data_IF_364498575991
#
_entry.id   IF_364498575991
#
_cell.length_a   1.000
_cell.length_b   1.000
_cell.length_c   1.000
_cell.angle_alpha   90.00
_cell.angle_beta   90.00
_cell.angle_gamma   90.00
#
_symmetry.space_group_name_H-M   'P 1'
#
loop_
_entity.id
_entity.type
_entity.pdbx_description
1 polymer ?
#
# COMPACT_ATOMS: atom_id res chain seq x y z
N UNK A 1 -10.40 -0.57 1.39
CA UNK A 1 -9.02 -1.82 1.45
C UNK A 1 -7.95 -1.84 0.96
N UNK A 2 -6.91 -2.20 1.41
CA UNK A 2 -5.81 -2.49 0.78
C UNK A 2 -5.13 -3.91 0.53
N UNK A 3 -4.30 -4.29 -0.28
CA UNK A 3 -4.19 -5.70 -0.39
C UNK A 3 -2.48 -5.51 -0.10
N UNK A 4 -1.98 -4.40 0.24
CA UNK A 4 -0.55 -4.29 -0.01
C UNK A 4 -0.13 -3.41 -1.06
N UNK A 5 1.25 -3.96 -1.23
CA UNK A 5 1.66 -3.30 -2.27
C UNK A 5 1.18 -4.31 -3.63
N UNK A 6 1.20 -3.70 -4.54
CA UNK A 6 0.59 -3.77 -6.03
C UNK A 6 1.91 -4.93 -6.57
N UNK A 7 1.61 -6.05 -6.88
CA UNK A 7 2.59 -6.95 -7.31
C UNK A 7 2.09 -8.14 -8.58
N UNK A 8 0.92 -7.93 -8.54
CA UNK A 8 0.76 -7.89 -9.99
C UNK A 8 -0.01 -9.95 -10.01
N UNK A 9 -0.02 -10.08 -8.39
CA UNK A 9 -0.68 -11.44 -8.08
C UNK A 9 -1.82 -11.39 -7.42
N UNK A 10 -2.05 -12.37 -7.19
CA UNK A 10 -3.45 -12.68 -6.12
C UNK A 10 -2.87 -13.37 -4.77
N UNK A 11 -2.86 -13.02 -3.84
CA UNK A 11 -2.29 -13.42 -2.53
C UNK A 11 -3.55 -13.78 -1.53
N UNK A 12 -2.96 -13.52 -0.15
CA UNK A 12 -3.92 -13.92 1.20
C UNK A 12 -4.58 -12.89 1.52
N UNK A 13 -3.20 -11.40 1.09
CA UNK A 13 -3.60 -10.00 1.19
C UNK A 13 -4.94 -9.50 0.57
N UNK A 14 -5.01 -10.38 -0.86
CA UNK A 14 -5.74 -9.76 -1.75
C UNK A 14 -7.24 -10.22 -1.06
N UNK A 15 -7.55 -11.54 -0.93
CA UNK A 15 -8.64 -12.23 -0.59
C UNK A 15 -9.03 -11.30 0.69
N UNK A 16 -8.20 -11.30 1.81
CA UNK A 16 -9.21 -10.24 3.15
C UNK A 16 -8.68 -9.15 2.56
N UNK A 17 -8.40 -7.87 1.43
CA UNK A 17 -8.82 -6.98 0.95
C UNK A 17 -10.31 -6.98 0.50
N UNK A 18 -10.52 -8.24 -0.76
CA UNK A 18 -11.86 -8.02 -0.95
C UNK A 18 -12.82 -8.35 -0.05
N UNK A 19 -12.84 -9.37 1.13
CA UNK A 19 -13.35 -9.23 1.97
C UNK A 19 -13.99 -8.13 3.01
N UNK A 20 -12.75 -7.43 3.32
CA UNK A 20 -13.14 -5.88 3.83
C UNK A 20 -13.73 -5.06 2.68
N UNK A 21 -13.21 -4.75 1.59
CA UNK A 21 -13.67 -3.94 0.33
C UNK A 21 -15.35 -4.52 0.77
N UNK A 22 -16.08 -5.74 0.66
CA UNK A 22 -17.36 -6.76 0.97
C UNK A 22 -18.09 -5.53 1.97
N UNK A 23 -17.25 -6.14 3.13
CA UNK A 23 -17.81 -5.61 4.09
C UNK A 23 -18.12 -4.21 4.56
N UNK A 24 -17.41 -3.38 4.18
CA UNK A 24 -17.26 -2.11 3.81
C UNK A 24 -18.61 -1.20 3.01
N UNK A 25 -19.16 -2.10 1.78
CA UNK A 25 -20.06 -2.16 1.08
C UNK A 25 -21.35 -3.00 1.07
N UNK A 26 -21.44 -3.59 2.42
CA UNK A 26 -22.71 -4.37 2.62
C UNK A 26 -23.09 -5.69 1.90
N UNK A 27 -21.63 -6.04 1.41
CA UNK A 27 -21.54 -7.66 0.72
C UNK A 27 -21.37 -8.01 1.28
N UNK A 28 -21.83 -9.42 1.34
CA UNK A 28 -21.47 -10.50 1.69
C UNK A 28 -19.63 -10.87 1.82
N UNK A 29 -19.22 -10.84 3.29
CA UNK A 29 -17.71 -10.96 3.58
C UNK A 29 -16.94 -12.62 2.92
N UNK A 30 -17.01 -12.65 1.44
CA UNK A 30 -16.69 -14.06 1.30
C UNK A 30 -15.18 -14.30 0.76
N UNK A 31 -14.54 -13.30 0.56
CA UNK A 31 -13.18 -12.68 0.24
C UNK A 31 -12.67 -13.51 -1.26
N UNK A 32 -13.86 -13.60 -1.89
CA UNK A 32 -14.28 -14.12 -3.23
C UNK A 32 -14.53 -13.48 -4.36
N UNK A 33 -13.91 -13.14 -5.30
CA UNK A 33 -14.38 -11.89 -6.33
C UNK A 33 -15.31 -12.54 -7.03
N UNK A 34 -16.75 -11.85 -6.44
CA UNK A 34 -18.59 -12.33 -6.92
C UNK A 34 -18.51 -11.59 -8.03
N UNK A 35 -19.57 -11.79 -9.11
CA UNK A 35 -19.75 -10.35 -10.01
C UNK A 35 -20.62 -9.60 -8.82
N UNK A 36 -21.19 -9.28 -7.83
CA UNK A 36 -21.88 -9.01 -7.24
C UNK A 36 -20.32 -7.46 -6.76
N UNK A 37 -19.92 -8.05 -6.24
CA UNK A 37 -18.41 -7.45 -5.97
C UNK A 37 -17.83 -6.61 -6.84
N UNK A 38 -17.32 -7.62 -8.08
CA UNK A 38 -16.50 -6.84 -8.94
C UNK A 38 -17.32 -5.65 -9.81
N UNK A 39 -18.38 -5.34 -9.65
CA UNK A 39 -19.78 -4.58 -10.33
C UNK A 39 -19.47 -3.70 -9.35
N UNK A 40 -19.86 -3.90 -7.89
CA UNK A 40 -19.47 -2.71 -6.88
C UNK A 40 -17.81 -2.32 -6.91
N UNK A 41 -16.90 -2.45 -7.59
CA UNK A 41 -15.68 -2.07 -7.76
C UNK A 41 -15.53 -1.24 -8.86
N UNK A 42 -15.89 -1.31 -10.10
CA UNK A 42 -16.18 -0.98 -11.17
C UNK A 42 -16.85 0.09 -10.90
N UNK A 43 -17.79 0.18 -10.72
CA UNK A 43 -19.23 1.43 -9.50
C UNK A 43 -17.96 2.34 -9.07
N UNK A 44 -17.00 1.90 -8.30
CA UNK A 44 -16.71 2.72 -7.30
C UNK A 44 -15.11 3.22 -8.44
N UNK A 45 -14.62 2.35 -9.34
CA UNK A 45 -13.91 2.72 -10.25
C UNK A 45 -14.33 4.61 -11.00
N UNK A 46 -15.35 4.28 -11.66
CA UNK A 46 -16.07 5.67 -12.19
C UNK A 46 -15.45 6.26 -13.09
N UNK A 47 -15.07 4.80 -13.92
CA UNK A 47 -14.85 5.12 -15.26
C UNK A 47 -13.15 5.15 -15.39
N UNK A 48 -11.64 5.51 -14.11
CA UNK A 48 -11.17 6.02 -14.10
C UNK A 48 -10.06 4.70 -14.71
N UNK A 49 -8.99 5.04 -15.59
CA UNK A 49 -8.10 3.74 -15.69
C UNK A 49 -7.46 3.34 -14.71
N UNK A 50 -7.19 2.29 -14.40
CA UNK A 50 -6.44 1.47 -13.64
C UNK A 50 -4.84 1.80 -13.48
N UNK A 51 -4.16 2.56 -14.31
CA UNK A 51 -3.00 2.61 -14.89
C UNK A 51 -3.25 4.08 -15.80
N UNK A 52 -1.83 5.01 -15.16
CA UNK A 52 -1.55 6.09 -15.85
C UNK A 52 0.07 6.13 -16.15
N UNK A 53 0.04 6.89 -17.22
CA UNK A 53 1.17 7.29 -17.58
C UNK A 53 2.10 8.48 -16.45
N UNK A 54 3.36 8.44 -16.04
CA UNK A 54 3.81 9.17 -15.04
C UNK A 54 5.04 9.55 -15.69
N UNK A 55 5.81 10.72 -16.15
CA UNK A 55 6.78 11.32 -16.31
C UNK A 55 7.66 11.71 -15.11
N UNK A 56 9.00 10.97 -15.12
CA UNK A 56 9.94 11.05 -13.97
C UNK A 56 10.39 12.45 -14.03
N UNK A 57 10.64 12.90 -12.44
CA UNK A 57 10.80 14.72 -12.63
C UNK A 57 12.12 14.97 -12.05
N UNK A 58 12.64 15.70 -11.97
CA UNK A 58 13.62 16.20 -11.57
C UNK A 58 13.84 15.67 -9.98
N UNK A 59 12.96 16.41 -9.20
CA UNK A 59 12.47 16.26 -8.29
C UNK A 59 12.50 14.49 -7.43
N UNK A 60 12.04 13.92 -8.40
CA UNK A 60 12.37 12.18 -8.24
C UNK A 60 13.70 11.82 -8.40
N UNK A 61 14.58 12.50 -9.14
CA UNK A 61 15.95 11.84 -9.32
C UNK A 61 16.76 12.54 -8.34
N UNK A 62 16.36 13.79 -7.37
CA UNK A 62 17.41 14.22 -6.82
C UNK A 62 17.48 13.44 -4.84
N UNK A 63 16.57 12.73 -5.00
CA UNK A 63 16.63 11.81 -3.82
C UNK A 63 15.95 13.19 -2.43
N UNK A 64 16.69 12.74 -1.60
CA UNK A 64 17.51 11.99 -0.86
C UNK A 64 17.85 10.77 -1.47
N UNK A 65 19.15 9.90 -1.37
CA UNK A 65 18.91 8.28 -1.94
C UNK A 65 19.95 8.05 -1.22
N UNK A 66 19.98 6.63 -0.03
CA UNK A 66 20.80 6.32 0.80
C UNK A 66 22.03 4.96 -0.29
N UNK A 67 23.45 5.43 -0.06
CA UNK A 67 24.16 4.51 -0.97
C UNK A 67 23.17 2.57 -0.24
N UNK A 68 23.49 2.17 1.00
CA UNK A 68 22.08 1.17 1.38
C UNK A 68 22.34 1.40 2.90
N UNK A 69 21.05 0.34 3.21
CA UNK A 69 20.49 0.84 4.82
C UNK A 69 21.05 -0.60 5.00
N UNK A 70 21.79 -0.29 6.19
CA UNK A 70 22.09 -1.09 7.14
C UNK A 70 21.36 -2.70 7.91
N UNK A 71 21.68 -3.68 8.03
CA UNK A 71 20.41 -4.40 8.97
C UNK A 71 20.18 -4.83 9.61
N UNK A 72 21.73 -3.89 10.67
CA UNK A 72 21.66 -3.62 11.90
C UNK A 72 20.84 -2.76 12.70
N UNK A 73 19.72 -2.47 13.57
CA UNK A 73 18.98 -1.28 13.89
C UNK A 73 19.70 -0.02 14.40
N UNK A 74 20.66 -0.64 15.28
CA UNK A 74 21.51 0.28 15.65
C UNK A 74 22.06 1.21 15.00
N UNK A 75 22.40 1.07 13.93
CA UNK A 75 23.23 1.04 12.82
C UNK A 75 22.20 2.04 12.24
N UNK A 76 21.23 1.52 11.54
CA UNK A 76 20.17 2.40 11.20
C UNK A 76 19.98 3.52 11.69
N UNK A 77 19.71 3.49 13.22
CA UNK A 77 19.25 4.79 14.06
C UNK A 77 20.25 5.68 14.06
N UNK A 78 21.56 5.31 13.41
CA UNK A 78 22.63 6.70 13.29
C UNK A 78 22.34 7.50 11.96
N UNK A 79 21.58 7.00 11.46
CA UNK A 79 21.09 7.29 9.74
C UNK A 79 20.50 8.95 10.29
N UNK A 80 20.88 9.91 9.38
CA UNK A 80 19.90 11.07 8.88
C UNK A 80 18.64 10.84 8.88
N UNK A 81 18.41 9.83 8.07
CA UNK A 81 16.86 9.30 7.92
C UNK A 81 17.28 8.20 7.24
N UNK A 82 15.68 7.08 7.23
CA UNK A 82 16.02 6.01 6.30
C UNK A 82 15.10 6.24 4.98
N UNK A 83 16.22 6.88 3.71
CA UNK A 83 16.19 7.10 2.78
C UNK A 83 16.18 5.81 1.51
N UNK A 84 15.52 6.06 0.97
CA UNK A 84 14.92 4.74 -0.65
C UNK A 84 16.57 4.75 -1.47
N UNK A 85 17.05 3.40 -1.84
CA UNK A 85 18.34 3.55 -2.13
C UNK A 85 18.37 3.80 -3.74
N UNK A 86 17.32 4.04 -4.33
CA UNK A 86 17.31 3.65 -5.74
C UNK A 86 15.78 4.65 -5.81
N UNK A 87 15.51 4.97 -7.40
CA UNK A 87 14.72 5.87 -7.89
C UNK A 87 13.19 5.37 -8.20
N UNK A 88 13.60 3.69 -8.64
CA UNK A 88 12.78 2.79 -8.65
C UNK A 88 12.04 2.21 -7.59
N UNK A 89 12.77 2.51 -6.83
CA UNK A 89 12.17 1.83 -5.21
C UNK A 89 11.05 3.06 -4.71
N UNK A 90 11.78 3.95 -4.71
CA UNK A 90 10.64 5.50 -4.36
C UNK A 90 9.35 5.57 -4.91
N UNK A 91 9.28 5.06 -6.72
CA UNK A 91 8.31 5.51 -6.90
C UNK A 91 7.66 4.12 -7.23
N UNK A 92 8.32 2.88 -6.73
CA UNK A 92 7.04 2.02 -6.31
C UNK A 92 6.30 1.99 -5.03
N UNK A 93 7.21 2.86 -3.91
CA UNK A 93 6.34 3.20 -2.57
C UNK A 93 5.24 4.07 -3.09
N UNK A 94 5.81 5.15 -4.15
CA UNK A 94 5.12 6.56 -3.91
C UNK A 94 3.89 6.15 -5.45
N UNK A 95 3.60 4.95 -5.72
CA UNK A 95 2.31 4.54 -6.42
C UNK A 95 1.85 3.00 -5.86
N UNK A 96 2.24 2.87 -4.79
CA UNK A 96 2.11 1.67 -4.12
C UNK A 96 2.16 0.09 -4.69
N UNK A 97 3.38 0.24 -5.61
CA UNK A 97 3.41 -1.20 -6.66
C UNK A 97 4.92 -1.81 -5.59
N UNK A 98 4.58 -3.29 -6.25
CA UNK A 98 6.21 -3.49 -5.89
C UNK A 98 7.65 -3.28 -7.00
N UNK A 99 8.56 -3.22 -7.13
CA UNK A 99 9.66 -2.69 -7.50
C UNK A 99 9.33 -3.29 -8.63
N UNK A 100 9.68 -5.28 -8.45
CA UNK A 100 9.87 -5.49 -8.91
C UNK A 100 8.75 -5.27 -10.27
N UNK A 101 7.57 -5.61 -9.77
CA UNK A 101 6.49 -5.61 -10.48
C UNK A 101 6.21 -3.70 -11.85
N UNK A 102 6.80 -2.91 -10.80
CA UNK A 102 6.62 -1.73 -11.72
C UNK A 102 7.67 -1.90 -12.72
N UNK A 103 8.89 -2.19 -12.49
CA UNK A 103 9.99 -2.82 -13.83
C UNK A 103 9.72 -3.78 -14.84
N UNK A 104 8.41 -4.88 -14.10
CA UNK A 104 8.36 -5.72 -15.09
C UNK A 104 7.03 -5.17 -16.14
N UNK A 105 6.21 -3.78 -15.60
CA UNK A 105 5.52 -3.12 -16.61
C UNK A 105 5.77 -1.70 -17.57
N UNK A 106 7.80 -1.47 -16.99
CA UNK A 106 7.91 -1.06 -17.67
C UNK A 106 9.42 -1.58 -18.31
N UNK A 107 9.55 -2.60 -19.18
CA UNK A 107 10.53 -3.24 -19.60
C UNK A 107 12.24 -2.36 -19.72
N UNK A 108 11.34 -1.42 -20.47
CA UNK A 108 12.27 -0.19 -21.02
C UNK A 108 13.18 0.80 -20.42
N UNK A 109 12.79 0.82 -19.48
CA UNK A 109 12.90 2.63 -18.61
C UNK A 109 13.66 2.07 -17.64
N UNK A 110 15.12 3.11 -17.72
CA UNK A 110 15.91 3.19 -17.00
C UNK A 110 15.75 3.70 -15.62
N UNK A 111 14.73 4.04 -14.89
CA UNK A 111 14.45 5.43 -14.12
C UNK A 111 15.69 6.19 -13.51
N UNK A 112 15.85 6.43 -13.89
CA UNK A 112 17.55 7.80 -14.18
C UNK A 112 17.23 9.08 -15.02
N UNK A 113 16.42 9.18 -15.87
CA UNK A 113 16.07 10.67 -16.59
C UNK A 113 14.81 11.10 -16.32
N UNK A 114 15.70 12.83 -16.31
CA UNK A 114 14.26 13.33 -16.25
C UNK A 114 13.73 13.58 -17.54
N UNK A 115 12.39 13.35 -17.66
CA UNK A 115 11.26 12.97 -18.36
C UNK A 115 11.07 11.80 -19.19
N UNK A 116 11.18 10.75 -18.43
CA UNK A 116 11.85 9.26 -19.18
C UNK A 116 9.84 9.16 -18.61
N UNK A 117 8.93 8.73 -19.47
CA UNK A 117 7.40 8.30 -19.36
C UNK A 117 7.46 6.71 -18.59
N UNK A 118 6.79 6.49 -17.65
CA UNK A 118 6.75 5.08 -16.86
C UNK A 118 4.84 4.79 -16.79
N UNK A 119 4.71 3.62 -17.02
CA UNK A 119 3.52 3.51 -16.46
C UNK A 119 3.34 2.81 -15.00
N UNK A 120 2.03 3.77 -14.33
CA UNK A 120 2.17 3.13 -12.69
C UNK A 120 0.73 3.45 -12.78
N UNK A 121 0.34 2.81 -11.39
CA UNK A 121 -1.09 2.56 -10.52
C UNK A 121 -1.79 3.59 -10.60
N UNK A 122 -3.15 4.12 -10.84
CA UNK A 122 -3.88 4.92 -10.77
C UNK A 122 -4.50 4.83 -9.03
N UNK A 123 -3.60 5.29 -8.56
CA UNK A 123 -4.42 4.89 -6.87
C UNK A 123 -4.54 5.97 -6.13
N UNK A 124 -5.66 5.77 -5.17
CA UNK A 124 -6.06 7.19 -4.49
C UNK A 124 -5.36 7.18 -2.94
N UNK A 125 -4.41 8.24 -2.79
CA UNK A 125 -4.05 8.38 -1.42
C UNK A 125 -4.70 8.73 -0.11
N UNK A 126 -5.84 9.36 -0.47
CA UNK A 126 -6.54 10.48 0.28
C UNK A 126 -8.24 9.17 1.17
N UNK A 127 -8.29 9.01 2.28
CA UNK A 127 -8.82 8.32 3.03
C UNK A 127 -10.44 9.41 3.16
N UNK A 128 -11.42 9.26 2.35
CA UNK A 128 -12.78 9.75 2.33
C UNK A 128 -13.03 10.56 3.67
N UNK A 129 -12.33 10.01 4.69
CA UNK A 129 -13.58 10.25 6.25
C UNK A 129 -12.00 10.54 7.19
N UNK A 130 -12.12 11.08 8.29
CA UNK A 130 -11.88 11.05 9.70
C UNK A 130 -11.91 9.98 10.03
N UNK A 131 -10.57 9.46 10.45
CA UNK A 131 -10.27 8.30 11.59
C UNK A 131 -10.75 8.68 13.10
N UNK A 132 -11.43 7.81 13.69
CA UNK A 132 -11.70 7.94 15.13
C UNK A 132 -10.79 6.80 15.86
N UNK A 133 -10.94 5.51 15.14
CA UNK A 133 -10.16 4.51 16.04
C UNK A 133 -9.40 3.74 15.05
N UNK A 134 -8.29 2.90 15.32
CA UNK A 134 -7.69 2.26 14.61
C UNK A 134 -7.53 0.69 15.36
N UNK A 135 -7.63 -0.23 14.76
CA UNK A 135 -7.71 -1.29 15.72
C UNK A 135 -6.95 -2.61 14.86
N UNK A 136 -5.39 -2.39 15.41
CA UNK A 136 -4.51 -4.03 14.89
C UNK A 136 -4.84 -5.14 15.88
N UNK A 137 -6.02 -6.09 14.73
CA UNK A 137 -5.56 -6.68 14.60
C UNK A 137 -4.55 -8.47 14.95
N UNK A 138 -4.03 -8.70 15.38
CA UNK A 138 -3.01 -9.71 15.32
C UNK A 138 -2.80 -11.06 14.77
N UNK A 139 -4.00 -11.43 15.05
CA UNK A 139 -4.38 -12.63 14.50
C UNK A 139 -4.48 -13.07 12.61
N UNK A 140 -5.28 -11.56 12.84
CA UNK A 140 -5.87 -11.52 11.06
C UNK A 140 -4.50 -10.90 10.20
N UNK A 141 -3.70 -10.58 11.05
CA UNK A 141 -2.54 -9.62 10.43
C UNK A 141 -3.07 -7.97 10.14
N UNK A 142 -4.23 -7.53 9.98
CA UNK A 142 -4.76 -6.50 9.53
C UNK A 142 -4.43 -5.20 10.59
N UNK A 143 -4.75 -4.00 10.09
CA UNK A 143 -5.09 -2.85 10.28
C UNK A 143 -6.48 -2.54 10.32
N UNK A 144 -7.51 -2.15 11.26
CA UNK A 144 -8.67 -1.64 10.39
C UNK A 144 -8.89 -0.41 10.95
N UNK A 145 -9.43 0.83 9.99
CA UNK A 145 -9.90 2.12 10.44
C UNK A 145 -11.24 2.35 10.48
N UNK A 146 -12.10 2.91 11.65
CA UNK A 146 -13.04 3.74 11.99
C UNK A 146 -13.09 4.78 11.62
N UNK A 147 -14.60 5.39 10.74
CA UNK A 147 -14.94 6.82 11.24
C UNK A 147 -15.67 6.90 13.07
N UNK A 148 -15.69 8.10 13.26
CA UNK A 148 -16.95 7.91 14.42
C UNK A 148 -18.08 7.70 14.60
N UNK A 149 -18.46 6.74 13.62
CA UNK A 149 -20.09 6.18 13.63
C UNK A 149 -19.55 4.65 13.63
N UNK A 150 -18.37 4.42 14.23
CA UNK A 150 -17.93 3.23 13.88
C UNK A 150 -18.04 2.15 12.48
N UNK A 151 -18.45 2.66 11.20
CA UNK A 151 -18.14 2.28 10.38
C UNK A 151 -16.52 2.23 9.82
N UNK A 152 -16.65 0.46 9.69
CA UNK A 152 -15.11 0.66 8.76
C UNK A 152 -14.96 1.22 7.30
N UNK A 153 -13.55 1.98 7.74
CA UNK A 153 -13.52 3.12 6.60
C UNK A 153 -12.17 2.47 5.49
N UNK A 154 -11.37 1.62 6.32
CA UNK A 154 -9.92 1.17 5.65
C UNK A 154 -9.79 0.06 6.46
N UNK A 155 -9.15 -0.58 5.74
CA UNK A 155 -8.29 -1.82 5.80
C UNK A 155 -7.30 -2.44 5.18
N UNK A 156 -6.20 -2.68 5.59
CA UNK A 156 -4.45 -2.97 5.37
C UNK A 156 -4.14 -3.66 5.99
N UNK A 157 -3.02 -4.61 5.48
CA UNK A 157 -2.42 -5.58 5.91
C UNK A 157 -1.44 -5.06 6.96
N UNK A 158 -0.49 -5.73 7.67
CA UNK A 158 0.11 -5.28 8.88
C UNK A 158 1.16 -6.61 9.06
N UNK A 159 2.22 -5.96 9.61
CA UNK A 159 3.57 -7.47 10.10
C UNK A 159 2.98 -6.72 11.29
N UNK A 160 3.00 -7.99 12.25
CA UNK A 160 3.01 -8.30 13.29
C UNK A 160 4.69 -8.62 13.58
N UNK A 161 5.05 -8.29 15.07
CA UNK A 161 6.31 -8.44 15.72
C UNK A 161 6.44 -10.31 15.83
N UNK A 162 7.40 -10.75 16.17
CA UNK A 162 8.02 -11.65 16.11
C UNK A 162 8.14 -12.33 17.63
N UNK A 163 8.25 -13.69 17.88
CA UNK A 163 8.73 -14.43 18.99
C UNK A 163 9.60 -13.37 20.18
N UNK A 164 10.24 -12.86 19.14
CA UNK A 164 11.42 -11.98 19.67
C UNK A 164 11.44 -10.58 20.37
N UNK A 165 10.15 -9.81 19.59
CA UNK A 165 10.09 -8.63 19.59
C UNK A 165 8.25 -8.34 19.38
N UNK A 166 7.35 -8.71 20.27
CA UNK A 166 6.47 -9.08 20.08
C UNK A 166 5.48 -7.69 20.12
N UNK A 167 4.62 -7.61 19.46
CA UNK A 167 3.51 -6.39 19.22
C UNK A 167 3.08 -6.02 20.63
N UNK A 168 2.97 -5.34 21.28
CA UNK A 168 2.13 -4.85 21.98
C UNK A 168 0.62 -4.93 22.59
N UNK A 169 0.40 -5.18 23.52
CA UNK A 169 -1.56 -5.26 23.57
C UNK A 169 -1.76 -4.66 24.34
N UNK A 170 -3.18 -3.77 24.19
CA UNK A 170 -3.76 -2.58 25.16
C UNK A 170 -4.41 -1.63 24.01
N UNK A 171 -4.87 -0.60 24.54
CA UNK A 171 -5.69 0.39 24.15
C UNK A 171 -4.72 1.45 24.43
N UNK A 172 -4.45 2.69 23.12
CA UNK A 172 -3.52 3.55 22.94
C UNK A 172 -4.59 4.76 22.39
N UNK A 173 -4.11 6.02 23.16
CA UNK A 173 -4.41 7.31 22.66
C UNK A 173 -3.12 8.17 21.86
N UNK A 174 -3.73 8.21 20.54
CA UNK A 174 -2.78 9.11 20.06
C UNK A 174 -3.03 10.40 19.96
#
# INVERSE_FOLDING_TARGET
ASPGAIDGTSGKNTLKAIASFQQMNGIKATGALTQETWDALVARQGGKPAYVEYTITAADLKGPYAKSIPHDYALQSKMKGLYYTRVSEMLGEKFHMDEGFLKKLNPKATFNKVGEKIIVTNIRNELPENIHLIVAHKGAKQLYLFNAQNQMVGSFPATIGSSDTPSPTGTYKG
#
